data_IF_519846642410
#
_entry.id   IF_519846642410
#
_cell.length_a   1.000
_cell.length_b   1.000
_cell.length_c   1.000
_cell.angle_alpha   90.00
_cell.angle_beta   90.00
_cell.angle_gamma   90.00
#
_symmetry.space_group_name_H-M   'P 1'
#
loop_
_entity.id
_entity.type
_entity.pdbx_description
1 polymer ?
#
# COMPACT_ATOMS: atom_id res chain seq x y z
N UNK A 1 45.13 28.11 8.13
CA UNK A 1 46.07 27.19 9.52
C UNK A 1 44.90 28.18 10.96
N UNK A 2 44.54 27.60 11.90
CA UNK A 2 44.21 27.26 12.84
C UNK A 2 44.06 26.99 13.71
N UNK A 3 44.56 27.00 15.13
CA UNK A 3 45.13 25.73 16.43
C UNK A 3 44.35 25.10 17.19
N UNK A 4 44.96 23.94 17.48
CA UNK A 4 43.82 23.37 18.72
C UNK A 4 43.18 24.45 19.81
N UNK A 5 41.97 23.92 20.53
CA UNK A 5 41.99 23.69 21.97
C UNK A 5 41.32 22.62 21.87
N UNK A 6 42.10 21.66 22.70
CA UNK A 6 42.15 20.25 23.42
C UNK A 6 41.28 20.65 24.87
N UNK A 7 40.25 20.25 25.28
CA UNK A 7 39.49 19.85 26.79
C UNK A 7 39.30 18.46 26.63
N UNK A 8 39.38 17.57 27.00
CA UNK A 8 39.40 16.33 27.40
C UNK A 8 38.88 16.32 28.47
N UNK A 9 37.57 15.36 28.61
CA UNK A 9 36.82 14.85 29.76
C UNK A 9 36.04 13.53 29.76
N UNK A 10 37.49 12.48 29.20
CA UNK A 10 36.31 11.10 29.77
C UNK A 10 36.69 10.68 31.20
N UNK A 11 34.74 10.49 31.29
CA UNK A 11 34.79 10.03 32.75
C UNK A 11 34.17 8.65 32.42
N UNK A 12 34.34 7.66 32.51
CA UNK A 12 34.02 6.00 33.20
C UNK A 12 33.21 5.41 32.74
N UNK A 13 33.33 4.39 32.37
CA UNK A 13 31.90 3.26 32.03
C UNK A 13 31.39 2.88 33.40
N UNK A 14 30.29 2.85 33.74
CA UNK A 14 30.13 1.60 34.91
C UNK A 14 28.83 0.77 34.44
N UNK A 15 28.88 0.09 33.83
CA UNK A 15 28.16 -1.40 33.77
C UNK A 15 27.98 -2.02 35.01
N UNK A 16 26.66 -1.76 35.12
CA UNK A 16 25.74 -3.00 36.25
C UNK A 16 24.14 -3.08 35.40
N UNK A 17 24.01 -4.20 35.07
CA UNK A 17 22.80 -4.48 34.62
C UNK A 17 22.00 -4.45 35.55
N UNK A 18 20.12 -4.15 35.49
CA UNK A 18 19.04 -3.89 36.77
C UNK A 18 18.06 -4.82 36.24
N UNK A 19 18.05 -6.34 36.88
CA UNK A 19 16.89 -7.31 36.21
C UNK A 19 16.28 -7.31 37.38
N UNK A 20 15.11 -7.77 36.84
CA UNK A 20 14.33 -8.64 38.00
C UNK A 20 13.76 -8.36 39.20
N UNK A 21 12.85 -7.55 39.74
CA UNK A 21 11.97 -7.48 40.41
C UNK A 21 10.32 -8.05 40.13
N UNK A 22 9.75 -8.38 39.68
CA UNK A 22 9.42 -10.17 40.48
C UNK A 22 8.15 -9.74 41.74
N UNK A 23 7.20 -9.50 41.51
CA UNK A 23 5.89 -9.09 42.25
C UNK A 23 5.25 -10.83 42.92
N UNK A 24 5.31 -11.20 44.16
CA UNK A 24 4.64 -12.62 44.98
C UNK A 24 3.43 -12.54 45.52
N UNK A 25 2.70 -12.68 44.63
CA UNK A 25 0.99 -12.76 45.18
C UNK A 25 0.35 -13.88 44.36
N UNK A 26 0.80 -15.44 44.90
CA UNK A 26 -0.09 -16.17 43.49
C UNK A 26 -0.97 -17.33 44.72
N UNK A 27 -1.75 -16.98 44.69
CA UNK A 27 -2.65 -18.43 45.23
C UNK A 27 -4.14 -18.01 45.12
N UNK A 28 -4.68 -18.85 44.22
CA UNK A 28 -6.63 -18.97 43.46
C UNK A 28 -6.26 -20.83 42.87
N UNK A 29 -7.61 -21.28 43.33
CA UNK A 29 -7.30 -22.76 42.88
C UNK A 29 -7.46 -23.06 41.49
N UNK A 30 -6.92 -24.19 40.99
CA UNK A 30 -7.31 -24.47 39.20
C UNK A 30 -8.41 -25.88 39.34
N UNK A 31 -9.84 -24.72 39.18
CA UNK A 31 -10.71 -25.87 38.21
C UNK A 31 -10.96 -25.27 37.28
N UNK A 32 -10.70 -24.87 36.25
CA UNK A 32 -11.55 -25.07 35.20
C UNK A 32 -11.45 -26.08 34.05
N UNK A 33 -12.72 -26.73 33.74
CA UNK A 33 -13.11 -27.79 33.38
C UNK A 33 -13.03 -27.60 32.45
N UNK A 34 -11.95 -28.27 31.51
CA UNK A 34 -11.67 -28.65 29.76
C UNK A 34 -13.14 -29.17 29.90
N UNK A 35 -13.76 -28.62 28.81
CA UNK A 35 -14.91 -29.31 27.88
C UNK A 35 -14.26 -30.18 27.15
N UNK A 36 -14.66 -31.18 27.18
CA UNK A 36 -14.13 -33.18 26.47
C UNK A 36 -13.75 -32.60 25.31
N UNK A 37 -12.98 -32.26 24.48
CA UNK A 37 -12.46 -32.46 23.34
C UNK A 37 -12.74 -33.76 22.60
N UNK A 38 -14.06 -33.82 21.76
CA UNK A 38 -14.27 -34.83 21.17
C UNK A 38 -13.49 -35.46 20.36
N UNK A 39 -13.39 -36.61 20.26
CA UNK A 39 -12.26 -36.75 18.65
C UNK A 39 -12.99 -36.37 17.83
N UNK A 40 -12.11 -36.01 16.56
CA UNK A 40 -13.23 -35.25 15.64
C UNK A 40 -13.36 -36.50 14.47
N UNK A 41 -14.56 -36.51 14.01
CA UNK A 41 -15.16 -37.25 13.05
C UNK A 41 -14.70 -36.91 11.45
N UNK A 42 -14.22 -38.03 11.18
CA UNK A 42 -13.21 -38.58 10.03
C UNK A 42 -13.61 -36.94 9.39
N UNK A 43 -12.03 -36.59 8.57
CA UNK A 43 -11.72 -35.18 7.55
C UNK A 43 -12.83 -35.76 6.48
N UNK A 44 -13.98 -34.84 6.26
CA UNK A 44 -14.80 -34.42 5.57
C UNK A 44 -13.53 -34.16 4.20
N UNK A 45 -14.11 -34.54 3.11
CA UNK A 45 -12.79 -34.32 1.86
C UNK A 45 -12.81 -32.82 1.88
N UNK A 46 -11.79 -32.27 1.86
CA UNK A 46 -11.58 -30.33 1.48
C UNK A 46 -11.88 -30.07 0.55
N UNK A 47 -13.07 -29.64 0.60
CA UNK A 47 -13.84 -28.79 -1.07
C UNK A 47 -12.13 -28.19 -1.46
N UNK A 48 -12.31 -28.43 -2.76
CA UNK A 48 -11.39 -27.92 -3.13
C UNK A 48 -10.77 -25.87 -2.82
N UNK A 49 -9.33 -25.49 -3.04
CA UNK A 49 -9.21 -24.15 -2.81
C UNK A 49 -10.23 -23.26 -3.27
N UNK A 50 -10.82 -22.64 -2.79
CA UNK A 50 -11.75 -21.42 -3.89
C UNK A 50 -11.10 -20.79 -4.90
N UNK A 51 -10.94 -20.91 -5.66
CA UNK A 51 -10.01 -20.23 -6.98
C UNK A 51 -10.98 -18.69 -7.26
N UNK A 52 -9.85 -18.09 -6.72
CA UNK A 52 -10.26 -16.41 -6.70
C UNK A 52 -10.74 -15.93 -8.13
N UNK A 53 -11.92 -15.68 -8.45
CA UNK A 53 -12.97 -15.43 -9.63
C UNK A 53 -11.97 -14.10 -10.10
N UNK A 54 -10.88 -14.27 -10.99
CA UNK A 54 -10.20 -13.67 -11.73
C UNK A 54 -10.85 -12.96 -12.25
N UNK A 55 -11.23 -11.46 -12.75
CA UNK A 55 -11.98 -10.29 -12.86
C UNK A 55 -11.87 -11.15 -14.74
N UNK A 56 -13.19 -11.08 -14.93
CA UNK A 56 -13.72 -10.79 -15.94
C UNK A 56 -13.45 -9.76 -17.25
N UNK A 57 -12.39 -9.63 -18.53
CA UNK A 57 -12.48 -8.96 -18.68
C UNK A 57 -13.91 -8.11 -19.57
N UNK A 58 -13.65 -6.67 -19.44
CA UNK A 58 -14.10 -5.62 -19.73
C UNK A 58 -14.93 -5.79 -21.06
N UNK A 59 -16.61 -5.62 -20.69
CA UNK A 59 -17.28 -5.65 -22.12
C UNK A 59 -16.84 -4.73 -23.13
N UNK A 60 -16.92 -4.78 -24.50
CA UNK A 60 -16.48 -3.78 -25.74
C UNK A 60 -17.58 -2.78 -25.37
N UNK A 61 -18.25 -2.70 -24.90
CA UNK A 61 -19.10 -1.14 -24.70
C UNK A 61 -18.34 -0.82 -23.40
N UNK A 62 -17.89 -1.14 -22.56
CA UNK A 62 -17.65 -0.69 -21.14
C UNK A 62 -15.87 -0.10 -21.71
N UNK A 63 -15.00 -0.74 -22.27
CA UNK A 63 -13.67 -0.35 -23.08
C UNK A 63 -14.17 0.29 -23.55
N UNK A 64 -14.95 0.51 -24.64
CA UNK A 64 -15.60 1.92 -25.06
C UNK A 64 -15.71 3.62 -24.13
N UNK A 65 -16.14 3.11 -23.06
CA UNK A 65 -16.53 4.10 -22.27
C UNK A 65 -15.46 4.51 -21.78
N UNK A 66 -15.21 3.56 -21.07
CA UNK A 66 -13.17 3.79 -20.26
C UNK A 66 -12.45 4.06 -21.15
N UNK A 67 -12.57 4.27 -22.28
CA UNK A 67 -11.28 4.65 -22.89
C UNK A 67 -12.07 6.37 -23.49
N UNK A 68 -12.99 6.91 -23.66
CA UNK A 68 -13.61 8.05 -23.86
C UNK A 68 -13.61 8.71 -22.43
N UNK A 69 -14.14 8.54 -21.52
CA UNK A 69 -13.55 8.53 -19.92
C UNK A 69 -11.96 9.32 -19.76
N UNK A 70 -11.12 8.25 -20.21
CA UNK A 70 -9.56 8.40 -20.08
C UNK A 70 -9.20 9.88 -21.31
N UNK A 71 -9.95 9.67 -22.40
CA UNK A 71 -9.55 10.77 -23.63
C UNK A 71 -9.65 12.29 -22.89
N UNK A 72 -11.58 12.02 -21.95
CA UNK A 72 -11.57 13.54 -21.64
C UNK A 72 -10.78 13.75 -20.16
N UNK A 73 -9.78 12.77 -19.51
CA UNK A 73 -9.54 13.05 -18.29
C UNK A 73 -8.20 13.55 -18.56
N UNK A 74 -7.30 12.97 -20.19
CA UNK A 74 -5.86 13.68 -20.49
C UNK A 74 -6.67 15.01 -21.13
N UNK A 75 -7.44 15.46 -21.73
CA UNK A 75 -7.87 16.82 -22.03
C UNK A 75 -8.17 17.62 -20.55
N UNK A 76 -8.52 17.53 -19.84
CA UNK A 76 -8.75 17.65 -18.52
C UNK A 76 -7.64 18.43 -17.83
N UNK A 77 -6.43 16.97 -17.96
CA UNK A 77 -4.93 17.38 -17.33
C UNK A 77 -4.58 18.72 -18.02
N UNK A 78 -4.54 18.64 -19.09
CA UNK A 78 -3.56 19.64 -20.57
C UNK A 78 -5.01 21.10 -20.04
N UNK A 79 -5.82 20.91 -19.30
CA UNK A 79 -6.56 22.07 -18.80
C UNK A 79 -6.07 22.86 -17.37
N UNK A 80 -5.19 21.94 -17.23
CA UNK A 80 -5.08 22.24 -15.54
C UNK A 80 -6.37 21.64 -14.81
N UNK A 81 -7.43 21.32 -15.14
CA UNK A 81 -9.17 20.66 -14.50
C UNK A 81 -8.16 19.40 -13.69
N UNK A 82 -7.74 19.85 -12.83
CA UNK A 82 -7.21 18.42 -12.40
C UNK A 82 -8.47 17.61 -11.58
N UNK A 83 -8.87 18.68 -10.70
CA UNK A 83 -10.10 17.60 -9.92
C UNK A 83 -11.42 17.33 -11.04
N UNK A 84 -11.71 17.15 -12.16
CA UNK A 84 -12.52 17.19 -13.18
C UNK A 84 -11.66 15.70 -13.60
N UNK A 85 -10.72 16.12 -14.19
CA UNK A 85 -9.66 14.92 -14.53
C UNK A 85 -9.45 13.53 -13.68
N UNK A 86 -9.30 14.23 -12.59
CA UNK A 86 -9.56 12.54 -11.28
C UNK A 86 -11.00 12.43 -11.38
N UNK A 87 -12.12 12.80 -11.27
CA UNK A 87 -13.40 12.19 -11.80
C UNK A 87 -13.64 11.08 -13.32
N UNK A 88 -12.97 11.66 -14.18
CA UNK A 88 -13.03 11.07 -15.47
C UNK A 88 -11.86 9.93 -14.85
N UNK A 89 -10.70 10.32 -14.88
CA UNK A 89 -10.17 8.81 -14.90
C UNK A 89 -10.83 8.21 -13.43
N UNK A 90 -11.30 8.06 -12.46
CA UNK A 90 -11.74 7.55 -11.81
C UNK A 90 -12.80 7.03 -12.32
N UNK A 91 -13.63 7.14 -12.94
CA UNK A 91 -14.99 6.62 -14.10
C UNK A 91 -14.49 5.53 -15.10
N UNK A 92 -13.31 5.72 -15.36
CA UNK A 92 -12.70 5.03 -16.54
C UNK A 92 -12.14 3.90 -15.72
N UNK A 93 -11.61 4.01 -14.80
CA UNK A 93 -10.84 3.15 -13.64
C UNK A 93 -11.87 1.63 -13.81
N UNK A 94 -13.43 2.20 -13.62
CA UNK A 94 -14.83 1.46 -12.99
C UNK A 94 -15.09 0.61 -14.26
N UNK A 95 -15.10 0.76 -15.01
CA UNK A 95 -14.88 0.17 -16.82
C UNK A 95 -13.99 -0.44 -17.22
N UNK A 96 -13.03 -0.06 -17.32
CA UNK A 96 -11.98 -0.81 -17.71
C UNK A 96 -10.61 -0.60 -17.13
N UNK A 97 -10.11 -1.20 -15.64
CA UNK A 97 -9.63 -1.27 -14.80
C UNK A 97 -7.55 -1.39 -15.63
N UNK A 98 -7.36 -0.07 -16.16
CA UNK A 98 -5.58 -0.37 -16.83
C UNK A 98 -4.86 0.45 -16.06
N UNK A 99 -3.58 0.18 -16.06
CA UNK A 99 -2.39 0.49 -15.53
C UNK A 99 -1.98 1.96 -16.01
N UNK A 100 -2.51 2.33 -17.18
CA UNK A 100 -2.24 3.61 -17.95
C UNK A 100 -3.14 5.02 -17.48
N UNK A 101 -4.35 4.86 -16.80
CA UNK A 101 -5.42 5.22 -16.13
C UNK A 101 -4.98 5.43 -15.06
N UNK A 102 -4.47 4.51 -13.98
CA UNK A 102 -4.28 4.54 -12.96
C UNK A 102 -3.09 5.50 -12.33
N UNK A 103 -1.95 5.18 -13.37
CA UNK A 103 -0.93 5.90 -13.45
C UNK A 103 -1.57 7.85 -13.27
N UNK A 104 -2.48 8.12 -14.30
CA UNK A 104 -2.87 9.00 -14.89
C UNK A 104 -3.39 9.72 -13.61
N UNK A 105 -4.68 8.97 -13.03
CA UNK A 105 -5.13 8.84 -12.00
C UNK A 105 -4.67 9.52 -10.56
N UNK A 106 -3.55 8.89 -10.37
CA UNK A 106 -2.21 9.61 -9.40
C UNK A 106 -1.84 10.68 -9.60
N UNK A 107 -1.47 10.80 -10.93
CA UNK A 107 -0.84 12.52 -11.28
C UNK A 107 -1.85 13.39 -11.22
N UNK A 108 -3.39 13.07 -11.29
CA UNK A 108 -4.21 14.06 -11.41
C UNK A 108 -4.42 14.27 -9.51
N UNK A 109 -4.66 13.85 -8.98
CA UNK A 109 -4.56 13.75 -7.05
C UNK A 109 -3.14 14.79 -6.60
N UNK A 110 -1.96 14.34 -7.28
CA UNK A 110 -1.26 15.00 -7.08
C UNK A 110 -0.67 16.36 -7.41
N UNK A 111 -1.35 16.64 -8.67
CA UNK A 111 -1.98 17.85 -9.34
C UNK A 111 -2.77 18.44 -8.83
N UNK A 112 -3.62 17.99 -8.40
CA UNK A 112 -4.32 18.84 -7.36
C UNK A 112 -4.55 18.80 -5.74
N UNK A 113 -2.97 18.12 -5.56
CA UNK A 113 -2.62 18.76 -4.31
C UNK A 113 -3.05 17.76 -3.03
N UNK A 114 -3.75 16.46 -3.68
CA UNK A 114 -3.85 15.37 -3.08
C UNK A 114 -2.85 14.23 -2.56
N UNK A 115 -1.32 15.01 -2.16
CA UNK A 115 -0.54 14.14 -1.73
C UNK A 115 -1.18 12.96 -1.58
N UNK A 116 -1.46 12.38 -0.37
CA UNK A 116 -1.49 11.44 0.34
C UNK A 116 -2.17 10.19 -0.74
N UNK A 117 -3.39 10.49 -1.26
CA UNK A 117 -4.03 9.46 -2.48
C UNK A 117 -2.91 9.66 -3.86
N UNK A 118 -2.31 10.42 -3.75
CA UNK A 118 -1.36 10.49 -5.12
C UNK A 118 -0.14 9.23 -4.50
N UNK A 119 -0.10 9.38 -3.29
CA UNK A 119 0.95 8.53 -3.27
C UNK A 119 0.48 6.72 -2.65
N UNK A 120 -1.02 6.72 -2.43
CA UNK A 120 -1.82 5.58 -2.25
C UNK A 120 -1.80 4.89 -4.04
N UNK A 121 -2.07 5.83 -4.67
CA UNK A 121 -2.26 5.42 -6.12
C UNK A 121 -1.04 5.13 -6.97
N UNK A 122 0.43 5.92 -6.97
CA UNK A 122 1.23 5.83 -7.64
C UNK A 122 2.07 3.90 -6.80
N UNK A 123 1.72 3.67 -5.44
CA UNK A 123 1.88 2.72 -4.84
C UNK A 123 1.67 1.69 -5.52
N UNK A 124 0.04 1.60 -5.84
CA UNK A 124 -0.75 0.28 -6.70
C UNK A 124 -0.10 0.51 -8.16
N UNK A 125 -0.20 1.44 -8.64
CA UNK A 125 0.15 1.60 -10.07
C UNK A 125 2.23 0.90 -9.91
N UNK A 126 2.83 1.40 -9.63
CA UNK A 126 4.21 0.25 -8.87
C UNK A 126 4.16 -1.09 -8.95
N UNK A 127 3.34 -1.50 -8.14
CA UNK A 127 3.28 -2.83 -8.15
C UNK A 127 2.12 -3.66 -9.16
N UNK A 128 1.21 -2.78 -9.68
CA UNK A 128 0.92 -3.33 -11.08
C UNK A 128 1.91 -3.26 -12.37
N UNK A 129 2.85 -2.08 -12.40
CA UNK A 129 3.51 -2.15 -13.54
C UNK A 129 4.48 -3.19 -13.36
N UNK A 130 4.88 -3.78 -12.15
CA UNK A 130 6.12 -4.60 -11.91
C UNK A 130 5.28 -6.14 -12.53
N UNK A 131 4.20 -6.23 -11.78
CA UNK A 131 3.21 -7.63 -12.09
C UNK A 131 2.98 -7.70 -13.69
N UNK A 132 2.93 -6.72 -14.41
CA UNK A 132 2.91 -6.65 -15.43
C UNK A 132 4.07 -6.42 -16.64
N UNK A 133 5.44 -6.54 -15.69
CA UNK A 133 6.61 -6.54 -16.17
C UNK A 133 7.09 -5.17 -17.05
N UNK A 134 6.53 -3.76 -16.75
CA UNK A 134 6.58 -2.79 -17.09
C UNK A 134 7.19 -1.51 -16.67
N UNK A 135 8.54 -2.13 -16.36
CA UNK A 135 9.67 -1.71 -15.91
C UNK A 135 9.88 0.02 -15.98
N UNK A 136 9.31 0.23 -16.93
CA UNK A 136 9.82 1.92 -16.96
C UNK A 136 8.72 2.62 -16.02
N UNK A 137 7.40 2.15 -16.30
CA UNK A 137 5.97 2.52 -15.36
C UNK A 137 6.41 2.22 -14.50
N UNK A 138 6.92 1.34 -13.65
CA UNK A 138 7.35 0.91 -12.24
C UNK A 138 8.31 1.63 -11.63
N UNK A 139 9.35 2.13 -12.20
CA UNK A 139 10.24 3.42 -12.25
C UNK A 139 9.81 4.45 -11.85
N UNK A 140 9.05 4.85 -12.75
CA UNK A 140 7.71 6.23 -13.28
C UNK A 140 6.81 6.25 -11.92
N UNK A 141 6.58 5.63 -11.30
CA UNK A 141 6.07 5.45 -10.31
C UNK A 141 6.33 5.31 -8.73
N UNK A 142 7.92 4.77 -9.05
CA UNK A 142 8.90 4.47 -7.64
C UNK A 142 9.33 6.12 -7.59
N UNK A 143 9.67 6.68 -8.86
CA UNK A 143 10.20 7.89 -8.69
C UNK A 143 9.39 9.17 -8.50
N UNK A 144 8.00 8.92 -8.66
CA UNK A 144 7.14 9.88 -8.09
C UNK A 144 6.59 9.60 -6.45
N UNK A 145 7.06 8.10 -5.87
CA UNK A 145 6.94 8.13 -4.22
C UNK A 145 8.06 8.48 -3.66
N UNK A 146 9.25 8.49 -4.19
CA UNK A 146 10.12 9.09 -3.60
C UNK A 146 10.63 10.45 -3.65
N UNK A 147 9.67 11.00 -4.81
CA UNK A 147 9.94 12.60 -4.66
C UNK A 147 8.49 13.39 -4.25
N UNK A 148 7.54 12.53 -3.91
CA UNK A 148 6.41 12.82 -2.77
C UNK A 148 6.80 12.98 -1.23
N UNK A 149 8.22 11.87 -1.32
CA UNK A 149 8.31 11.34 0.00
C UNK A 149 7.10 10.63 0.72
N UNK A 150 6.78 9.96 -0.01
CA UNK A 150 6.19 8.81 0.10
C UNK A 150 7.05 7.49 1.23
N UNK A 151 6.11 6.75 2.07
CA UNK A 151 6.88 5.56 2.63
C UNK A 151 6.57 4.22 1.54
#
# INVERSE_FOLDING_TARGET
MSTQSRLASAFVLALLGLACASDPARSAPSTVVLPEVSPDPSPSPEAPPRRQAQPAPASPSDAARAEELFRQGRALMGQGKYAEACEAFAESMRFDPALGTLLNLATCAERSGDAPRACSLFAQARDMARDNGSADREKFAATRLSQLGCP
#
